data_IF_904203520797
#
_entry.id   IF_904203520797
#
_cell.length_a   1.000
_cell.length_b   1.000
_cell.length_c   1.000
_cell.angle_alpha   90.00
_cell.angle_beta   90.00
_cell.angle_gamma   90.00
#
_symmetry.space_group_name_H-M   'P 1'
#
loop_
_entity.id
_entity.type
_entity.pdbx_description
1 polymer ?
#
# COMPACT_ATOMS: atom_id res chain seq x y z
N UNK A 1 6.75 -0.71 -4.11
CA UNK A 1 7.95 -0.14 -4.50
C UNK A 1 7.99 0.66 -5.19
N UNK A 2 9.24 0.79 -5.77
CA UNK A 2 9.39 2.07 -7.07
C UNK A 2 9.17 1.63 -8.08
N UNK A 3 8.07 0.18 -8.84
CA UNK A 3 7.28 -0.06 -10.00
C UNK A 3 7.31 -1.75 -9.49
N UNK A 4 6.49 -2.15 -11.04
CA UNK A 4 6.27 -3.37 -10.18
C UNK A 4 7.39 -4.86 -11.07
N UNK A 5 8.13 -4.04 -10.99
CA UNK A 5 9.10 -4.83 -11.80
C UNK A 5 10.43 -4.71 -10.89
N UNK A 6 10.55 -4.44 -9.60
CA UNK A 6 11.18 -4.01 -7.99
C UNK A 6 10.95 -5.38 -7.48
N UNK A 7 12.09 -5.36 -6.68
CA UNK A 7 11.89 -6.27 -5.72
C UNK A 7 12.27 -6.37 -4.62
N UNK A 8 12.14 -6.86 -3.19
CA UNK A 8 12.69 -6.59 -1.97
C UNK A 8 14.34 -6.81 -1.72
N UNK A 9 14.40 -7.73 -2.55
CA UNK A 9 16.03 -7.99 -2.89
C UNK A 9 17.12 -6.88 -3.29
N UNK A 10 16.32 -5.98 -4.37
CA UNK A 10 16.87 -5.01 -5.23
C UNK A 10 17.36 -3.61 -4.00
N UNK A 11 16.42 -4.15 -3.06
CA UNK A 11 16.81 -3.47 -1.70
C UNK A 11 15.74 -1.71 -1.94
N UNK A 12 16.42 -0.73 -1.09
CA UNK A 12 15.12 0.53 -0.70
C UNK A 12 16.10 2.02 -1.44
N UNK A 13 17.39 1.66 -1.88
CA UNK A 13 18.30 2.65 -2.65
C UNK A 13 17.48 3.00 -3.58
N UNK A 14 17.28 2.81 -4.51
CA UNK A 14 16.14 2.86 -5.75
C UNK A 14 14.86 4.24 -5.77
N UNK A 15 14.72 4.06 -4.17
CA UNK A 15 13.94 5.22 -4.05
C UNK A 15 14.28 6.58 -3.86
N UNK A 16 15.57 6.64 -4.33
CA UNK A 16 16.58 7.95 -4.21
C UNK A 16 15.61 8.58 -5.71
N UNK A 17 15.90 8.16 -6.74
CA UNK A 17 16.35 8.27 -8.04
C UNK A 17 14.33 8.07 -8.61
N UNK A 18 13.14 7.59 -7.80
CA UNK A 18 12.21 8.16 -8.49
C UNK A 18 11.73 9.36 -7.44
N UNK A 19 11.36 10.09 -8.77
CA UNK A 19 10.66 11.37 -8.32
C UNK A 19 9.22 11.86 -8.27
N UNK A 20 8.54 10.30 -7.29
CA UNK A 20 6.71 10.37 -7.01
C UNK A 20 6.71 10.83 -5.51
N UNK A 21 5.39 10.83 -5.76
CA UNK A 21 5.38 11.19 -4.28
C UNK A 21 5.51 10.25 -2.67
N UNK A 22 5.58 9.33 -3.55
CA UNK A 22 5.65 7.45 -2.43
C UNK A 22 7.06 7.36 -1.97
N UNK A 23 7.36 7.51 -3.21
CA UNK A 23 9.23 7.68 -2.51
C UNK A 23 9.71 8.90 -2.02
N UNK A 24 9.35 9.90 -2.17
CA UNK A 24 9.26 11.01 -1.52
C UNK A 24 9.32 10.80 0.30
N UNK A 25 8.06 10.17 0.73
CA UNK A 25 7.39 9.76 1.64
C UNK A 25 8.67 8.77 2.23
N UNK A 26 8.53 7.53 1.27
CA UNK A 26 9.40 6.52 1.65
C UNK A 26 10.69 6.76 2.66
N UNK A 27 11.43 7.57 1.46
CA UNK A 27 13.11 7.99 1.93
C UNK A 27 13.34 9.30 2.59
N UNK A 28 11.88 9.38 3.08
CA UNK A 28 11.75 10.87 4.61
C UNK A 28 11.98 10.38 5.85
N UNK A 29 11.26 9.16 5.93
CA UNK A 29 11.36 8.03 7.02
C UNK A 29 12.31 7.03 6.69
N UNK A 30 13.51 6.62 6.01
CA UNK A 30 14.09 5.04 5.54
C UNK A 30 13.98 4.58 6.41
N UNK A 31 14.42 4.44 7.73
CA UNK A 31 14.53 3.41 8.92
C UNK A 31 12.96 2.26 9.15
N UNK A 32 11.98 3.48 8.65
CA UNK A 32 10.56 2.98 8.51
C UNK A 32 10.38 1.54 7.01
N UNK A 33 10.84 2.49 6.06
CA UNK A 33 11.23 1.60 4.79
C UNK A 33 12.20 0.58 4.93
N UNK A 34 13.01 0.56 5.40
CA UNK A 34 14.03 -0.65 5.85
C UNK A 34 13.40 -1.87 6.60
N UNK A 35 12.49 -1.17 7.76
CA UNK A 35 11.75 -1.77 8.50
C UNK A 35 10.29 -2.81 7.71
N UNK A 36 10.00 -2.36 6.96
CA UNK A 36 8.85 -2.84 5.88
C UNK A 36 9.16 -3.43 4.87
N UNK A 37 10.80 -3.54 4.43
CA UNK A 37 11.25 -4.29 3.78
C UNK A 37 11.79 -5.66 4.35
N UNK A 38 12.79 -5.62 5.21
CA UNK A 38 13.90 -6.55 5.64
C UNK A 38 13.14 -7.38 7.30
N UNK A 39 12.19 -6.95 7.66
CA UNK A 39 11.89 -6.81 8.98
C UNK A 39 10.00 -7.39 9.44
N UNK A 40 9.31 -6.42 8.75
CA UNK A 40 8.13 -6.75 9.04
C UNK A 40 7.07 -8.01 8.18
N UNK A 41 6.83 -8.43 9.78
CA UNK A 41 6.12 -9.93 9.28
C UNK A 41 5.02 -9.75 8.04
N UNK A 42 5.57 -11.00 7.57
CA UNK A 42 4.35 -11.45 6.13
C UNK A 42 3.69 -12.50 6.60
N UNK A 43 2.38 -11.97 6.26
CA UNK A 43 1.37 -13.12 6.45
C UNK A 43 1.45 -14.14 5.17
N UNK A 44 1.05 -15.29 5.52
CA UNK A 44 -0.01 -16.20 5.00
C UNK A 44 -0.69 -16.99 5.90
N UNK A 45 -2.15 -17.02 5.23
CA UNK A 45 -3.67 -17.54 5.74
C UNK A 45 -3.62 -16.96 7.69
N UNK A 46 -3.00 -16.06 7.69
CA UNK A 46 -3.80 -15.60 9.21
C UNK A 46 -2.23 -15.83 9.85
N UNK A 47 -1.07 -16.14 9.46
CA UNK A 47 -0.13 -16.72 10.37
C UNK A 47 1.18 -15.83 9.92
N UNK A 48 2.11 -16.00 10.61
CA UNK A 48 3.52 -15.37 10.48
C UNK A 48 3.89 -16.24 9.53
N UNK A 49 4.23 -15.77 8.22
CA UNK A 49 5.06 -16.77 7.56
C UNK A 49 6.50 -16.64 7.71
N UNK A 50 7.24 -15.24 7.27
CA UNK A 50 8.43 -15.17 7.50
C UNK A 50 8.36 -13.99 7.93
N UNK A 51 9.62 -12.56 8.15
CA UNK A 51 9.89 -11.29 9.14
C UNK A 51 10.82 -11.16 7.64
N UNK A 52 10.08 -9.72 6.96
CA UNK A 52 10.65 -9.18 5.67
C UNK A 52 9.91 -9.98 4.30
N UNK A 53 9.71 -8.86 3.43
CA UNK A 53 9.63 -9.15 2.04
C UNK A 53 10.25 -10.16 1.14
N UNK A 54 10.54 -10.56 0.20
CA UNK A 54 11.09 -11.39 -0.37
C UNK A 54 10.31 -11.50 -2.19
N UNK A 55 11.19 -11.37 -2.42
CA UNK A 55 10.33 -11.65 -4.10
C UNK A 55 8.90 -12.66 -4.72
N UNK A 56 9.13 -13.95 -3.62
CA UNK A 56 7.88 -14.90 -3.52
C UNK A 56 7.12 -14.80 -2.33
N UNK A 57 7.39 -13.59 -1.40
CA UNK A 57 6.50 -13.56 -0.39
C UNK A 57 6.50 -12.28 -0.13
N UNK A 58 5.25 -11.03 -0.63
CA UNK A 58 5.72 -9.71 -0.40
C UNK A 58 4.16 -9.63 0.41
N UNK A 59 3.92 -8.30 1.51
CA UNK A 59 2.87 -7.82 1.95
C UNK A 59 1.75 -7.52 0.65
N UNK A 60 0.60 -8.24 1.11
CA UNK A 60 -0.55 -7.70 0.16
C UNK A 60 -1.66 -7.29 0.89
N UNK A 61 -1.72 -5.84 1.14
CA UNK A 61 -2.60 -5.04 2.01
C UNK A 61 -4.41 -5.24 1.55
N UNK A 62 -4.67 -5.89 -0.13
CA UNK A 62 -6.12 -6.32 -0.07
C UNK A 62 -6.08 -7.86 -0.52
N UNK A 63 -5.71 -8.62 0.44
CA UNK A 63 -6.00 -10.34 0.41
C UNK A 63 -7.13 -10.57 0.65
N UNK A 64 -7.32 -9.90 1.89
CA UNK A 64 -8.83 -9.65 2.97
C UNK A 64 -10.00 -9.30 1.89
N UNK A 65 -9.36 -8.14 1.69
CA UNK A 65 -10.62 -7.41 0.43
C UNK A 65 -10.93 -8.04 -0.43
N UNK A 66 -9.78 -8.87 -1.39
CA UNK A 66 -10.46 -9.77 -2.32
C UNK A 66 -10.52 -11.52 -2.13
N UNK A 67 -10.76 -11.63 -1.13
CA UNK A 67 -11.95 -12.68 -0.68
C UNK A 67 -12.93 -12.12 -0.35
N UNK A 68 -13.55 -11.18 0.66
CA UNK A 68 -14.66 -10.77 0.96
C UNK A 68 -15.05 -9.88 -1.12
N UNK A 69 -14.89 -9.50 -2.10
CA UNK A 69 -15.10 -9.29 -2.84
C UNK A 69 -14.87 -10.89 -4.03
N UNK A 70 -14.84 -11.75 -3.20
CA UNK A 70 -14.08 -12.78 -4.10
C UNK A 70 -14.13 -12.55 -5.55
N UNK A 71 -13.11 -12.03 -5.93
CA UNK A 71 -12.31 -11.64 -7.13
C UNK A 71 -10.68 -11.15 -6.49
N UNK A 72 -10.08 -12.48 -7.57
CA UNK A 72 -8.23 -12.58 -7.15
C UNK A 72 -8.09 -11.59 -8.04
N UNK A 73 -7.23 -10.50 -8.12
CA UNK A 73 -6.64 -9.82 -8.85
C UNK A 73 -4.79 -9.80 -8.32
N UNK A 74 -3.97 -9.79 -9.57
CA UNK A 74 -2.50 -10.24 -9.03
C UNK A 74 -2.04 -8.74 -8.74
N UNK A 75 -0.97 -9.03 -7.63
CA UNK A 75 -0.43 -8.47 -6.71
C UNK A 75 0.66 -8.26 -7.35
N UNK A 76 1.62 -7.32 -7.79
CA UNK A 76 3.70 -7.74 -8.04
C UNK A 76 4.23 -6.72 -7.47
N UNK A 77 5.13 -6.70 -6.86
CA UNK A 77 5.67 -5.36 -6.05
C UNK A 77 4.95 -4.36 -5.39
N UNK A 78 3.67 -5.04 -5.06
CA UNK A 78 2.78 -3.76 -4.05
C UNK A 78 1.84 -3.03 -5.24
N UNK A 79 2.22 -3.39 -6.21
CA UNK A 79 1.04 -3.14 -7.60
C UNK A 79 -0.06 -3.40 -8.15
N UNK A 80 -1.02 -3.67 -7.33
CA UNK A 80 -2.38 -3.91 -8.11
C UNK A 80 -2.72 -4.51 -9.96
N UNK A 81 -2.41 -5.58 -10.55
CA UNK A 81 -2.67 -5.25 -11.79
C UNK A 81 -3.40 -6.37 -12.83
N UNK A 82 -5.03 -5.60 -12.70
CA UNK A 82 -5.56 -6.85 -12.97
C UNK A 82 -5.83 -6.38 -14.40
N UNK A 83 -6.24 -7.79 -15.38
CA UNK A 83 -7.06 -7.63 -16.98
C UNK A 83 -8.60 -7.02 -16.69
N UNK A 84 -8.49 -6.45 -17.71
CA UNK A 84 -9.86 -5.51 -17.96
C UNK A 84 -11.17 -6.34 -17.76
N UNK A 85 -10.84 -7.85 -17.71
CA UNK A 85 -11.94 -8.62 -17.09
C UNK A 85 -12.48 -8.78 -15.74
N UNK A 86 -10.93 -9.18 -14.83
CA UNK A 86 -11.37 -8.73 -13.53
C UNK A 86 -11.61 -7.89 -12.90
N UNK A 87 -11.13 -6.67 -13.38
CA UNK A 87 -11.51 -5.24 -13.35
C UNK A 87 -13.23 -4.95 -13.34
N UNK A 88 -13.35 -5.22 -14.37
CA UNK A 88 -14.88 -5.19 -14.47
C UNK A 88 -15.77 -5.69 -13.71
N UNK A 89 -15.60 -7.25 -13.85
CA UNK A 89 -15.97 -7.97 -12.58
C UNK A 89 -15.80 -7.63 -10.74
N UNK A 90 -14.70 -6.90 -10.83
CA UNK A 90 -15.12 -6.53 -9.08
C UNK A 90 -15.72 -5.19 -9.14
N UNK A 91 -15.58 -4.49 -10.23
CA UNK A 91 -16.66 -2.98 -10.48
C UNK A 91 -17.60 -3.88 -10.40
N UNK A 92 -18.81 -4.54 -10.93
CA UNK A 92 -19.83 -5.11 -11.24
C UNK A 92 -20.23 -5.71 -9.30
N UNK A 93 -19.30 -6.18 -8.57
CA UNK A 93 -19.44 -6.62 -7.16
C UNK A 93 -19.49 -5.62 -6.28
N UNK A 94 -18.49 -4.26 -7.18
CA UNK A 94 -18.59 -3.36 -5.64
C UNK A 94 -19.76 -1.96 -6.29
N UNK A 95 -20.34 -2.08 -7.41
CA UNK A 95 -21.95 -2.00 -7.91
C UNK A 95 -22.69 -2.51 -6.80
N UNK A 96 -23.16 -3.68 -6.30
CA UNK A 96 -23.71 -4.87 -5.69
C UNK A 96 -23.86 -4.26 -4.45
N UNK A 97 -22.24 -4.25 -3.94
CA UNK A 97 -21.80 -4.18 -2.65
C UNK A 97 -22.16 -2.32 -2.09
N UNK A 98 -22.07 -1.88 -2.84
CA UNK A 98 -22.51 0.03 -2.74
C UNK A 98 -24.00 0.08 -2.27
N UNK A 99 -25.14 -1.23 -2.61
CA UNK A 99 -26.24 -0.95 -2.08
C UNK A 99 -26.79 -1.48 -0.87
N UNK A 100 -26.01 -2.23 -0.03
CA UNK A 100 -25.70 -3.00 1.38
C UNK A 100 -25.03 -2.22 1.88
N UNK A 101 -25.31 -1.27 2.90
CA UNK A 101 -24.35 -0.40 4.13
C UNK A 101 -23.36 -1.90 4.76
N UNK A 102 -23.50 -2.56 4.88
CA UNK A 102 -23.27 -3.73 5.84
C UNK A 102 -22.13 -4.29 5.09
N UNK A 103 -22.82 -4.71 3.60
CA UNK A 103 -21.66 -5.28 2.78
C UNK A 103 -20.45 -4.44 2.25
N UNK A 104 -20.80 -2.87 2.04
CA UNK A 104 -20.09 -1.82 2.22
C UNK A 104 -18.89 -1.73 3.43
N UNK A 105 -19.33 -1.83 4.02
CA UNK A 105 -18.86 -1.85 5.77
C UNK A 105 -17.81 -2.79 5.76
N UNK A 106 -18.14 -4.02 5.14
CA UNK A 106 -17.43 -4.91 5.56
C UNK A 106 -16.28 -5.21 4.59
N UNK A 107 -16.45 -4.46 3.36
CA UNK A 107 -15.07 -4.58 2.33
C UNK A 107 -14.49 -3.34 2.91
N UNK A 108 -14.67 -2.26 3.10
CA UNK A 108 -14.59 -1.37 3.84
C UNK A 108 -13.06 -1.47 5.10
N UNK A 109 -13.65 -2.45 5.90
CA UNK A 109 -13.03 -3.64 7.17
C UNK A 109 -11.73 -4.30 6.54
N UNK A 110 -12.44 -4.86 5.53
CA UNK A 110 -11.04 -5.61 5.15
C UNK A 110 -9.62 -5.33 4.06
N UNK A 111 -9.78 -4.24 3.93
CA UNK A 111 -8.60 -3.44 3.34
C UNK A 111 -7.25 -3.47 4.73
N UNK A 112 -6.43 -3.31 4.44
CA UNK A 112 -5.45 -3.41 5.88
C UNK A 112 -3.99 -2.48 5.47
N UNK A 113 -3.40 -1.76 6.88
CA UNK A 113 -3.11 -0.53 6.37
C UNK A 113 -1.58 -0.99 7.45
N UNK A 114 -0.20 -0.66 6.92
CA UNK A 114 0.83 -0.55 7.78
C UNK A 114 1.06 0.56 8.33
N UNK A 115 1.12 0.62 9.97
CA UNK A 115 1.11 1.55 10.93
C UNK A 115 2.70 1.83 11.32
N UNK A 116 3.78 2.71 11.47
CA UNK A 116 4.44 2.72 12.09
C UNK A 116 4.08 4.17 12.92
N UNK A 117 4.47 4.21 14.12
CA UNK A 117 4.74 5.45 15.23
C UNK A 117 6.05 6.29 15.25
N UNK A 118 6.23 7.47 15.67
CA UNK A 118 7.28 7.40 16.26
C UNK A 118 8.78 7.51 15.65
N UNK A 119 8.18 7.52 13.84
CA UNK A 119 9.17 7.35 13.32
C UNK A 119 10.12 8.72 12.80
N UNK A 120 11.09 8.39 12.97
CA UNK A 120 12.34 9.75 12.92
C UNK A 120 12.06 10.10 11.17
N UNK A 121 12.40 11.66 11.23
CA UNK A 121 12.42 12.10 9.61
C UNK A 121 13.87 12.32 9.36
N UNK A 122 14.48 11.14 8.68
CA UNK A 122 16.11 11.28 8.26
C UNK A 122 16.54 12.24 7.22
N UNK A 123 15.84 12.30 6.38
CA UNK A 123 15.72 13.71 4.65
C UNK A 123 14.74 14.36 4.79
N UNK A 124 15.07 15.24 3.41
CA UNK A 124 13.90 15.62 2.80
C UNK A 124 14.45 15.98 1.17
N UNK A 125 13.81 16.63 0.39
CA UNK A 125 14.24 16.99 -0.78
C UNK A 125 15.05 15.25 -1.74
N UNK A 126 14.48 14.17 -1.39
CA UNK A 126 14.53 13.09 -1.76
C UNK A 126 16.16 12.47 -1.65
N UNK A 127 16.11 12.76 0.12
CA UNK A 127 17.28 12.01 0.46
C UNK A 127 18.57 12.88 -0.16
N UNK A 128 18.54 14.31 -0.63
CA UNK A 128 19.63 14.77 -0.91
C UNK A 128 20.14 15.58 0.40
N UNK A 129 18.97 16.21 0.86
CA UNK A 129 18.95 17.04 2.41
C UNK A 129 19.32 15.99 3.59
N UNK A 130 20.07 15.47 4.64
CA UNK A 130 20.09 15.07 5.69
C UNK A 130 19.58 15.93 6.97
N UNK A 131 18.60 15.56 7.39
CA UNK A 131 18.13 16.16 8.66
C UNK A 131 19.54 15.52 9.73
N UNK A 132 19.87 16.65 10.47
CA UNK A 132 20.88 16.22 11.79
C UNK A 132 20.15 15.72 13.00
N UNK A 133 20.77 14.83 13.66
CA UNK A 133 20.02 13.66 14.11
C UNK A 133 19.52 14.54 15.41
N UNK A 134 19.86 15.60 15.75
CA UNK A 134 19.22 16.34 17.08
C UNK A 134 18.15 17.02 16.75
N UNK A 135 17.30 16.81 15.44
CA UNK A 135 16.65 17.83 15.02
C UNK A 135 14.78 17.03 15.75
N UNK A 136 15.43 15.61 16.09
CA UNK A 136 14.57 15.08 16.89
C UNK A 136 12.58 14.91 16.51
N UNK A 137 12.61 15.20 15.00
CA UNK A 137 11.32 15.23 14.39
C UNK A 137 11.24 13.71 14.17
N UNK A 138 9.51 13.23 14.86
CA UNK A 138 8.93 12.10 14.24
C UNK A 138 7.88 12.36 13.92
N UNK A 139 7.47 11.35 13.20
CA UNK A 139 5.72 11.30 12.58
C UNK A 139 5.20 9.80 12.68
N UNK A 140 4.38 9.77 12.74
CA UNK A 140 3.12 8.63 12.18
C UNK A 140 2.84 8.46 11.02
N UNK A 141 3.66 7.45 10.23
CA UNK A 141 3.82 6.75 9.23
C UNK A 141 2.48 5.70 8.73
N UNK A 142 1.55 5.93 7.97
CA UNK A 142 0.74 5.07 7.38
C UNK A 142 1.10 4.37 5.97
N UNK A 143 1.05 3.80 5.48
CA UNK A 143 1.63 2.94 4.25
C UNK A 143 0.54 2.63 3.67
N UNK A 144 -0.12 3.38 3.08
CA UNK A 144 -1.71 3.29 2.34
C UNK A 144 -1.28 2.75 0.69
N UNK A 145 -1.40 1.58 0.11
CA UNK A 145 -1.12 1.77 -1.06
C UNK A 145 -1.91 1.92 -2.34
N UNK A 146 -1.66 2.35 -2.77
CA UNK A 146 -2.91 3.18 -3.98
C UNK A 146 -3.07 2.28 -5.17
N UNK A 147 -3.99 2.53 -6.12
CA UNK A 147 -4.54 1.71 -7.13
C UNK A 147 -3.60 2.44 -8.26
N UNK A 148 -2.69 1.79 -9.12
CA UNK A 148 -1.72 1.42 -9.91
C UNK A 148 -2.48 1.40 -11.23
N UNK A 149 -2.97 2.85 -11.51
CA UNK A 149 -3.93 3.25 -12.67
C UNK A 149 -3.18 2.71 -14.03
N UNK A 150 -2.05 3.51 -14.27
CA UNK A 150 -1.42 3.54 -15.32
C UNK A 150 -0.20 2.39 -15.70
N UNK A 151 -0.32 2.06 -15.31
CA UNK A 151 0.43 0.65 -14.77
C UNK A 151 -0.39 -1.30 -15.41
N UNK A 152 -1.29 -1.10 -15.47
CA UNK A 152 -2.25 -2.32 -16.14
C UNK A 152 -2.51 -1.62 -17.78
N UNK A 153 -3.25 -2.58 -18.20
CA UNK A 153 -4.47 -2.41 -19.66
C UNK A 153 -5.63 -1.97 -19.25
N UNK A 154 -6.06 -1.62 -18.41
CA UNK A 154 -7.25 -1.09 -17.81
C UNK A 154 -7.26 -0.20 -18.44
N UNK A 155 -8.25 0.96 -18.94
CA UNK A 155 -8.46 2.09 -18.97
C UNK A 155 -9.01 2.77 -17.92
N UNK A 156 -8.44 3.98 -17.38
CA UNK A 156 -8.67 4.99 -16.44
C UNK A 156 -10.11 4.90 -15.63
N UNK A 157 -10.93 5.01 -16.43
CA UNK A 157 -12.35 4.91 -15.72
C UNK A 157 -13.07 3.15 -15.40
N UNK A 158 -12.05 2.36 -15.53
CA UNK A 158 -12.25 1.38 -14.61
C UNK A 158 -12.27 1.31 -14.07
N UNK A 159 -11.07 1.81 -13.58
CA UNK A 159 -10.80 2.08 -11.95
C UNK A 159 -11.63 2.79 -10.88
N UNK A 160 -12.38 3.55 -11.66
CA UNK A 160 -12.96 4.87 -10.49
C UNK A 160 -13.45 3.86 -9.20
N UNK A 161 -14.56 2.59 -9.67
CA UNK A 161 -15.22 2.26 -8.19
C UNK A 161 -13.79 1.86 -7.19
N UNK A 162 -13.00 1.10 -7.79
CA UNK A 162 -11.86 0.80 -6.77
C UNK A 162 -10.95 1.49 -6.07
N UNK A 163 -10.46 2.37 -6.86
CA UNK A 163 -9.52 3.87 -6.58
C UNK A 163 -10.34 4.72 -5.51
N UNK A 164 -11.80 4.84 -5.87
CA UNK A 164 -12.29 5.81 -5.49
C UNK A 164 -12.17 5.19 -2.74
N UNK A 165 -12.79 3.66 -3.44
CA UNK A 165 -13.39 2.86 -2.27
C UNK A 165 -11.87 2.80 -1.80
N UNK A 166 -10.42 2.03 -2.70
CA UNK A 166 -8.95 2.88 -1.45
C UNK A 166 -8.84 3.43 -0.90
N UNK A 167 -9.27 5.02 -1.96
CA UNK A 167 -8.56 6.44 -1.38
C UNK A 167 -9.42 6.44 0.01
N UNK A 168 -10.73 6.33 0.13
CA UNK A 168 -11.62 6.72 1.22
C UNK A 168 -11.04 5.94 2.18
N UNK A 169 -11.07 4.62 2.08
CA UNK A 169 -10.55 4.05 3.66
C UNK A 169 -9.28 4.44 4.03
N UNK A 170 -8.75 4.90 2.80
CA UNK A 170 -6.48 5.33 2.94
C UNK A 170 -6.96 6.71 3.79
N UNK A 171 -7.77 7.58 3.47
CA UNK A 171 -8.03 8.76 4.37
C UNK A 171 -8.34 8.46 5.56
N UNK A 172 -9.67 7.51 6.00
CA UNK A 172 -10.01 7.18 7.41
C UNK A 172 -8.69 6.84 7.49
N UNK A 173 -8.70 6.01 7.33
CA UNK A 173 -7.04 5.22 8.24
C UNK A 173 -6.17 6.49 8.76
N UNK A 174 -5.72 7.30 7.96
CA UNK A 174 -5.09 8.54 8.66
C UNK A 174 -5.82 9.62 9.45
N UNK A 175 -7.08 9.26 9.91
CA UNK A 175 -7.53 10.34 10.77
C UNK A 175 -7.73 9.13 12.61
N UNK A 176 -7.59 7.86 11.75
CA UNK A 176 -7.49 6.61 12.53
C UNK A 176 -6.62 7.17 13.36
N UNK A 177 -5.06 6.66 13.03
CA UNK A 177 -4.01 6.62 13.09
C UNK A 177 -4.10 7.71 14.07
N UNK A 178 -4.41 9.49 13.67
CA UNK A 178 -4.20 10.59 14.47
C UNK A 178 -4.91 10.31 15.53
N UNK A 179 -5.88 9.56 16.11
CA UNK A 179 -6.91 9.63 16.98
C UNK A 179 -6.51 8.92 18.49
N UNK A 180 -5.97 7.80 17.68
CA UNK A 180 -4.91 6.60 18.53
C UNK A 180 -3.34 7.20 18.95
#
# INVERSE_FOLDING_TARGET
>A
FIGPHASPEDGITGYVFDRTQGPACAIACAPATVYRNYFAPVYENGRIRQHGQTAQHMINNLDDFMKVLQVDMPVKAGYLLPDRKTIRKANDKLRAASRDPDALQQLHNSIKFGVHRDVQVTSWEWGRKVLPPSAQQVVTKILCSACPVAYSDCVADEWESLATLVLDVSYEACFWAALE
#
